data_IF_460675026850
#
_entry.id   IF_460675026850
#
_cell.length_a   1.000
_cell.length_b   1.000
_cell.length_c   1.000
_cell.angle_alpha   90.00
_cell.angle_beta   90.00
_cell.angle_gamma   90.00
#
_symmetry.space_group_name_H-M   'P 1'
#
loop_
_entity.id
_entity.type
_entity.pdbx_description
1 polymer ?
#
# COMPACT_ATOMS: atom_id res chain seq x y z
N UNK A 1 30.03 -30.16 6.51
CA UNK A 1 29.36 -31.20 7.95
C UNK A 1 29.04 -31.99 7.77
N UNK A 2 29.03 -33.43 8.28
CA UNK A 2 28.56 -34.40 8.16
C UNK A 2 26.76 -34.41 8.41
N UNK A 3 26.17 -34.56 8.01
CA UNK A 3 24.56 -34.72 7.51
C UNK A 3 24.13 -35.42 9.59
N UNK A 4 25.08 -36.39 9.96
CA UNK A 4 24.88 -37.51 10.40
C UNK A 4 25.18 -36.81 12.19
N UNK A 5 26.09 -36.09 11.91
CA UNK A 5 26.76 -34.71 12.90
C UNK A 5 25.87 -34.09 13.14
N UNK A 6 25.19 -32.83 12.19
CA UNK A 6 24.31 -32.43 12.67
C UNK A 6 22.85 -32.71 13.28
N UNK A 7 22.09 -33.80 12.33
CA UNK A 7 21.36 -34.19 13.36
C UNK A 7 21.42 -34.28 14.62
N UNK A 8 22.44 -35.26 15.20
CA UNK A 8 23.37 -35.21 16.51
C UNK A 8 23.19 -33.80 17.25
N UNK A 9 23.76 -32.99 17.05
CA UNK A 9 23.53 -31.76 17.63
C UNK A 9 22.68 -31.33 18.07
N UNK A 10 21.64 -31.38 17.34
CA UNK A 10 20.32 -31.04 17.07
C UNK A 10 19.22 -31.33 17.84
N UNK A 11 19.36 -32.60 18.16
CA UNK A 11 17.82 -33.85 19.26
C UNK A 11 18.85 -33.73 20.41
N UNK A 12 20.74 -33.62 20.83
CA UNK A 12 20.59 -33.60 21.79
C UNK A 12 20.54 -31.53 22.38
N UNK A 13 20.14 -31.15 21.98
CA UNK A 13 19.58 -29.52 21.87
C UNK A 13 21.37 -28.90 22.05
N UNK A 14 22.78 -29.13 21.22
CA UNK A 14 23.73 -28.64 20.92
C UNK A 14 23.60 -27.71 20.29
N UNK A 15 24.34 -26.71 20.19
CA UNK A 15 24.68 -25.64 19.52
C UNK A 15 25.31 -26.71 18.41
N UNK A 16 24.92 -26.16 16.90
CA UNK A 16 25.25 -26.87 15.66
C UNK A 16 26.73 -26.16 15.15
N UNK A 17 26.37 -25.10 15.33
CA UNK A 17 27.97 -24.75 15.35
C UNK A 17 29.53 -24.90 15.66
N UNK A 18 29.25 -24.51 17.23
CA UNK A 18 30.33 -24.29 17.92
C UNK A 18 29.97 -25.67 18.65
N UNK A 19 29.38 -26.66 18.60
CA UNK A 19 29.01 -27.80 19.50
C UNK A 19 29.82 -27.58 21.14
N UNK A 20 29.59 -26.78 21.25
CA UNK A 20 30.17 -26.26 22.60
C UNK A 20 29.35 -26.11 23.84
N UNK A 21 28.09 -25.65 23.41
CA UNK A 21 26.85 -25.56 24.26
C UNK A 21 25.57 -25.16 23.95
N UNK A 22 24.68 -25.59 24.33
CA UNK A 22 23.63 -25.96 24.45
C UNK A 22 22.84 -24.65 23.00
N UNK A 23 21.91 -25.08 22.44
CA UNK A 23 21.44 -24.44 21.52
C UNK A 23 20.27 -23.52 22.73
N UNK A 24 20.18 -22.13 21.89
CA UNK A 24 19.14 -21.31 22.61
C UNK A 24 17.42 -21.94 22.06
N UNK A 25 16.39 -21.77 23.16
CA UNK A 25 15.64 -22.41 23.06
C UNK A 25 14.54 -21.50 21.62
N UNK A 26 14.19 -23.22 20.71
CA UNK A 26 13.60 -23.72 19.72
C UNK A 26 14.82 -22.77 18.58
N UNK A 27 15.85 -22.79 18.77
CA UNK A 27 16.72 -22.64 17.83
C UNK A 27 17.90 -23.86 17.73
N UNK A 28 18.73 -23.59 17.17
CA UNK A 28 19.83 -24.63 16.77
C UNK A 28 21.70 -24.11 17.00
N UNK A 29 21.24 -22.93 17.46
CA UNK A 29 22.49 -22.29 17.47
C UNK A 29 23.05 -21.78 19.06
N UNK A 30 23.75 -21.66 19.30
CA UNK A 30 23.80 -21.12 21.14
C UNK A 30 23.70 -19.43 20.62
N UNK A 31 23.46 -18.81 21.93
CA UNK A 31 22.95 -17.17 22.02
C UNK A 31 24.14 -16.55 21.42
N UNK A 32 25.42 -16.86 22.01
CA UNK A 32 27.23 -16.16 21.00
C UNK A 32 26.74 -16.09 19.40
N UNK A 33 26.44 -17.52 19.50
CA UNK A 33 26.95 -18.44 17.97
C UNK A 33 25.84 -17.04 16.70
N UNK A 34 24.14 -16.98 17.29
CA UNK A 34 23.01 -16.42 16.92
C UNK A 34 24.06 -15.32 16.49
N UNK A 35 23.98 -14.29 18.12
CA UNK A 35 24.58 -12.98 17.63
C UNK A 35 25.20 -12.56 16.30
N UNK A 36 26.39 -13.71 16.43
CA UNK A 36 28.08 -13.65 15.86
C UNK A 36 27.19 -13.56 14.44
N UNK A 37 26.10 -14.61 14.00
CA UNK A 37 25.54 -14.61 12.62
C UNK A 37 24.74 -13.69 11.95
N UNK A 38 24.03 -13.10 12.96
CA UNK A 38 22.84 -11.80 12.89
C UNK A 38 23.99 -10.53 12.69
N UNK A 39 24.92 -10.36 14.05
CA UNK A 39 25.88 -9.19 12.99
C UNK A 39 26.78 -9.04 11.56
N UNK A 40 26.82 -11.06 11.17
CA UNK A 40 27.30 -10.97 9.73
C UNK A 40 26.26 -10.55 8.63
N UNK A 41 24.89 -11.39 9.27
CA UNK A 41 23.75 -11.55 8.10
C UNK A 41 23.23 -9.69 8.11
N UNK A 42 23.94 -9.05 9.02
CA UNK A 42 23.12 -7.67 8.86
C UNK A 42 24.20 -6.84 7.68
N UNK A 43 26.17 -7.21 8.43
CA UNK A 43 26.82 -6.68 7.60
C UNK A 43 26.89 -6.88 6.02
N UNK A 44 26.63 -8.57 5.91
CA UNK A 44 26.33 -8.69 4.47
C UNK A 44 25.58 -8.07 3.70
N UNK A 45 24.27 -7.86 4.20
CA UNK A 45 22.66 -6.69 3.51
C UNK A 45 23.19 -5.79 3.53
N UNK A 46 23.84 -4.99 4.80
CA UNK A 46 24.20 -3.70 4.66
C UNK A 46 25.03 -2.76 2.83
N UNK A 47 26.33 -4.05 3.26
CA UNK A 47 27.12 -4.26 2.03
C UNK A 47 26.60 -4.21 0.50
N UNK A 48 25.26 -5.04 0.56
CA UNK A 48 24.93 -5.52 -0.84
C UNK A 48 23.55 -5.09 -0.74
N UNK A 49 23.21 -3.99 -0.04
CA UNK A 49 22.02 -3.62 0.16
C UNK A 49 20.83 -3.70 -1.14
N UNK A 50 21.80 -3.01 -2.29
CA UNK A 50 21.28 -2.49 -3.17
C UNK A 50 20.96 -3.67 -4.69
N UNK A 51 21.58 -4.88 -4.24
CA UNK A 51 21.81 -5.29 -5.55
C UNK A 51 20.43 -6.32 -4.89
N UNK A 52 20.23 -6.69 -3.33
CA UNK A 52 19.37 -7.20 -2.94
C UNK A 52 18.24 -6.92 -3.26
N UNK A 53 17.97 -5.87 -2.79
CA UNK A 53 16.71 -4.49 -3.33
C UNK A 53 16.24 -4.89 -4.93
N UNK A 54 17.53 -4.87 -5.93
CA UNK A 54 16.85 -4.86 -7.05
C UNK A 54 16.69 -6.27 -7.35
N UNK A 55 17.46 -7.46 -7.05
CA UNK A 55 16.79 -8.71 -7.01
C UNK A 55 15.46 -9.02 -6.77
N UNK A 56 14.84 -8.08 -5.22
CA UNK A 56 13.80 -8.49 -5.13
C UNK A 56 12.79 -7.78 -5.89
N UNK A 57 13.01 -6.03 -6.30
CA UNK A 57 12.29 -5.62 -7.05
C UNK A 57 12.15 -6.69 -8.27
N UNK A 58 12.72 -7.14 -8.98
CA UNK A 58 12.58 -7.94 -10.15
C UNK A 58 11.57 -9.01 -9.79
N UNK A 59 11.69 -9.65 -9.01
CA UNK A 59 11.55 -11.23 -8.54
C UNK A 59 9.88 -10.59 -8.07
N UNK A 60 9.56 -9.46 -7.74
CA UNK A 60 8.53 -8.81 -7.01
C UNK A 60 7.68 -8.13 -8.21
N UNK A 61 8.36 -7.76 -9.35
CA UNK A 61 7.36 -7.37 -10.53
C UNK A 61 6.59 -8.63 -11.34
N UNK A 62 7.70 -9.28 -11.55
CA UNK A 62 7.53 -10.80 -11.83
C UNK A 62 6.32 -11.73 -11.55
N UNK A 63 6.81 -11.78 -9.87
CA UNK A 63 5.32 -12.35 -9.37
C UNK A 63 3.89 -11.49 -9.74
N UNK A 64 3.75 -10.32 -9.52
CA UNK A 64 2.68 -9.26 -9.45
C UNK A 64 2.25 -9.31 -11.17
N UNK A 65 2.87 -9.65 -11.97
CA UNK A 65 2.59 -9.38 -13.27
C UNK A 65 1.74 -11.05 -13.64
N UNK A 66 3.14 -11.58 -12.91
CA UNK A 66 2.26 -13.11 -13.25
C UNK A 66 0.67 -13.70 -12.88
N UNK A 67 0.72 -12.68 -11.68
CA UNK A 67 -0.53 -13.12 -10.32
C UNK A 67 -2.09 -12.63 -11.11
N UNK A 68 -1.44 -11.44 -11.72
CA UNK A 68 -2.23 -10.42 -12.25
C UNK A 68 -2.76 -10.78 -13.57
N UNK A 69 -2.05 -11.47 -14.44
CA UNK A 69 -2.22 -12.42 -15.73
C UNK A 69 -3.10 -13.45 -15.30
N UNK A 70 -3.04 -14.28 -14.65
CA UNK A 70 -3.49 -15.62 -13.87
C UNK A 70 -4.83 -15.24 -12.85
N UNK A 71 -5.51 -13.45 -13.24
CA UNK A 71 -6.36 -13.03 -12.29
C UNK A 71 -6.34 -13.50 -10.84
N UNK A 72 -5.24 -13.97 -10.42
CA UNK A 72 -5.04 -14.13 -8.89
C UNK A 72 -4.93 -12.74 -7.93
N UNK A 73 -5.01 -12.56 -6.55
CA UNK A 73 -4.90 -11.74 -6.08
C UNK A 73 -3.42 -11.55 -5.52
N UNK A 74 -2.84 -10.32 -6.22
CA UNK A 74 -1.85 -9.69 -6.09
C UNK A 74 -1.30 -9.93 -4.99
N UNK A 75 -1.90 -9.74 -3.81
CA UNK A 75 -0.59 -9.50 -2.26
C UNK A 75 -0.76 -11.37 -1.61
N UNK A 76 -1.81 -12.04 -1.66
CA UNK A 76 -1.62 -13.12 -0.94
C UNK A 76 -1.38 -14.47 -2.19
N UNK A 77 -1.78 -14.08 -3.47
CA UNK A 77 -1.30 -15.22 -4.39
C UNK A 77 -2.56 -16.45 -4.70
N UNK A 78 -3.02 -16.37 -3.44
CA UNK A 78 -4.19 -17.78 -3.19
C UNK A 78 -5.87 -17.67 -3.90
N UNK A 79 -6.47 -16.56 -3.81
CA UNK A 79 -7.37 -16.20 -4.23
C UNK A 79 -7.48 -15.34 -5.25
N UNK A 80 -8.73 -15.77 -6.27
CA UNK A 80 -9.50 -14.86 -7.33
C UNK A 80 -9.16 -13.42 -6.80
N UNK A 81 -8.99 -12.90 -8.16
CA UNK A 81 -9.09 -11.01 -7.45
C UNK A 81 -10.56 -10.29 -7.68
N UNK A 82 -11.27 -10.50 -6.88
CA UNK A 82 -12.75 -9.97 -7.05
C UNK A 82 -12.98 -8.00 -7.21
N UNK A 83 -11.58 -7.84 -6.17
CA UNK A 83 -12.25 -6.21 -5.86
C UNK A 83 -10.86 -5.48 -6.43
N UNK A 84 -10.85 -4.96 -7.70
CA UNK A 84 -9.36 -4.59 -9.09
C UNK A 84 -8.38 -5.99 -8.82
N UNK A 85 -7.39 -5.46 -8.47
CA UNK A 85 -5.81 -6.93 -8.31
C UNK A 85 -5.99 -7.92 -6.83
N UNK A 86 -7.25 -7.27 -6.26
CA UNK A 86 -7.09 -8.37 -4.88
C UNK A 86 -7.97 -8.88 -4.74
N UNK A 87 -8.22 -9.77 -4.05
CA UNK A 87 -9.35 -10.92 -3.14
C UNK A 87 -10.07 -9.80 -2.28
N UNK A 88 -11.23 -10.09 -1.86
CA UNK A 88 -12.11 -9.27 -1.03
C UNK A 88 -11.25 -9.32 -0.11
N UNK A 89 -10.91 -10.15 0.91
CA UNK A 89 -10.19 -9.57 2.61
C UNK A 89 -9.06 -9.05 2.59
N UNK A 90 -8.47 -9.15 1.29
CA UNK A 90 -7.50 -8.49 1.21
C UNK A 90 -7.91 -6.98 1.08
N UNK A 91 -8.50 -6.66 0.10
CA UNK A 91 -9.32 -5.66 -0.18
C UNK A 91 -9.50 -4.82 1.19
N UNK A 92 -10.00 -5.54 1.58
CA UNK A 92 -10.84 -5.19 3.30
C UNK A 92 -9.64 -4.47 3.92
N UNK A 93 -8.84 -5.66 4.27
CA UNK A 93 -7.13 -5.57 5.49
C UNK A 93 -6.35 -4.37 4.74
N UNK A 94 -6.54 -4.12 3.79
CA UNK A 94 -5.66 -2.75 2.97
C UNK A 94 -6.69 -1.39 3.23
N UNK A 95 -7.49 -1.48 3.19
CA UNK A 95 -8.83 -0.49 3.48
C UNK A 95 -8.67 -0.12 5.11
N UNK A 96 -8.93 -0.89 5.69
CA UNK A 96 -8.49 -0.62 7.31
C UNK A 96 -7.39 -0.30 7.50
N UNK A 97 -5.95 -0.65 7.25
CA UNK A 97 -4.86 0.07 7.24
C UNK A 97 -4.56 1.13 6.72
N UNK A 98 -5.46 2.03 5.65
CA UNK A 98 -5.35 3.35 4.87
C UNK A 98 -6.13 3.75 6.08
N UNK A 99 -7.08 3.67 6.37
CA UNK A 99 -8.08 4.41 7.34
C UNK A 99 -7.32 4.22 8.58
N UNK A 100 -6.55 3.37 9.26
CA UNK A 100 -5.86 3.48 10.31
C UNK A 100 -4.84 4.70 10.20
N UNK A 101 -3.71 4.50 8.99
CA UNK A 101 -2.44 5.48 8.82
C UNK A 101 -2.91 6.40 8.74
N UNK A 102 -4.18 7.02 8.36
CA UNK A 102 -4.65 8.78 8.25
C UNK A 102 -5.23 8.96 9.41
N UNK A 103 -6.01 8.23 10.14
CA UNK A 103 -6.42 8.64 11.51
C UNK A 103 -5.38 8.77 12.51
N UNK A 104 -4.50 8.07 12.36
CA UNK A 104 -3.00 8.31 13.16
C UNK A 104 -2.27 9.72 12.75
N UNK A 105 -2.11 9.93 11.49
CA UNK A 105 -1.90 11.00 10.88
C UNK A 105 -2.84 11.91 11.54
N UNK A 106 -4.21 12.01 11.24
CA UNK A 106 -4.77 12.93 11.83
C UNK A 106 -4.50 13.51 13.71
N UNK A 107 -4.27 12.80 14.49
CA UNK A 107 -4.09 12.76 15.68
C UNK A 107 -2.75 13.39 16.00
N UNK A 108 -2.09 12.43 15.17
CA UNK A 108 -0.27 13.17 14.87
C UNK A 108 -0.10 14.85 14.90
N UNK A 109 -0.83 15.30 13.38
CA UNK A 109 -1.27 16.62 13.34
C UNK A 109 -1.85 17.52 14.25
N UNK A 110 -2.66 17.13 14.74
CA UNK A 110 -3.61 17.97 15.51
C UNK A 110 -5.27 18.15 15.12
N UNK A 111 -5.36 17.10 13.52
CA UNK A 111 -6.66 17.31 13.24
C UNK A 111 -5.74 17.02 11.65
N UNK A 112 -7.09 17.40 11.01
CA UNK A 112 -7.35 17.36 8.84
C UNK A 112 -6.61 18.50 8.29
N UNK A 113 -4.94 18.43 8.48
CA UNK A 113 -4.08 19.46 7.47
C UNK A 113 -4.87 20.51 6.72
N UNK A 114 -5.50 20.40 6.12
CA UNK A 114 -6.53 20.42 5.01
C UNK A 114 -7.65 21.34 6.11
N UNK A 115 -8.16 21.05 6.94
CA UNK A 115 -8.99 21.73 7.75
C UNK A 115 -8.32 22.76 8.53
N UNK A 116 -7.40 22.18 8.96
CA UNK A 116 -6.05 23.84 9.53
C UNK A 116 -5.95 24.75 8.97
N UNK A 117 -5.48 24.42 7.90
CA UNK A 117 -5.20 25.10 6.79
C UNK A 117 -6.51 25.85 6.42
N UNK A 118 -7.57 25.25 5.75
CA UNK A 118 -8.79 26.24 5.88
C UNK A 118 -8.91 27.42 6.85
N UNK A 119 -9.31 27.12 7.92
CA UNK A 119 -9.15 28.00 8.98
C UNK A 119 -7.90 29.45 9.26
N UNK A 120 -6.52 29.19 8.93
CA UNK A 120 -6.02 30.02 8.91
C UNK A 120 -5.46 30.96 7.60
N UNK A 121 -6.88 30.41 6.58
CA UNK A 121 -7.10 31.30 5.42
C UNK A 121 -5.73 30.88 4.06
N UNK A 122 -5.83 29.58 4.66
CA UNK A 122 -4.07 28.94 3.70
C UNK A 122 -5.02 28.26 2.56
N UNK A 123 -4.26 27.87 1.47
CA UNK A 123 -4.46 27.08 -0.01
C UNK A 123 -5.05 25.34 0.70
N UNK A 124 -6.26 25.10 0.10
CA UNK A 124 -6.23 23.60 0.83
C UNK A 124 -5.33 22.78 0.04
N UNK A 125 -4.55 22.98 -1.26
CA UNK A 125 -3.83 22.12 -1.84
C UNK A 125 -2.47 22.25 -1.71
N UNK A 126 -2.18 23.75 -1.32
CA UNK A 126 -0.20 23.56 -0.58
C UNK A 126 -0.23 24.07 0.44
N UNK A 127 -1.21 24.72 1.17
CA UNK A 127 -0.67 25.79 2.30
C UNK A 127 -0.35 27.35 1.91
N UNK A 128 0.25 27.59 0.64
CA UNK A 128 0.25 28.80 0.40
C UNK A 128 -1.20 30.07 0.58
N UNK A 129 -1.11 31.45 1.02
CA UNK A 129 -2.25 32.58 1.25
C UNK A 129 -3.30 32.37 0.06
N UNK A 130 -4.55 32.10 0.53
CA UNK A 130 -5.60 31.99 -0.41
C UNK A 130 -6.07 33.81 -0.73
N UNK A 131 -6.53 33.51 -2.08
CA UNK A 131 -7.08 34.61 -2.62
C UNK A 131 -8.20 35.02 -1.85
N UNK A 132 -8.82 36.31 -1.29
CA UNK A 132 -9.93 36.91 -0.42
C UNK A 132 -11.12 36.01 -0.83
N UNK A 133 -12.00 35.99 -0.30
CA UNK A 133 -12.76 35.06 -0.35
C UNK A 133 -13.21 33.65 -0.71
N UNK A 134 -11.95 33.28 -1.39
CA UNK A 134 -11.49 32.09 -1.76
C UNK A 134 -10.52 30.41 -0.74
N UNK A 135 -10.72 29.31 -1.54
CA UNK A 135 -9.99 28.13 -0.26
C UNK A 135 -8.93 28.23 -1.35
N UNK A 136 -8.51 28.62 -2.28
CA UNK A 136 -7.25 28.37 -2.90
C UNK A 136 -6.33 29.42 -3.09
N UNK A 137 -4.92 29.30 -3.16
CA UNK A 137 -3.80 30.24 -3.90
C UNK A 137 -4.47 30.35 -5.75
N UNK A 138 -4.32 31.19 -6.12
CA UNK A 138 -4.39 31.87 -7.65
C UNK A 138 -3.28 31.17 -7.86
N UNK A 139 -2.74 30.08 -7.73
CA UNK A 139 -2.17 29.37 -8.91
C UNK A 139 -3.04 27.64 -8.86
N UNK A 140 -3.88 27.47 -7.58
CA UNK A 140 -4.32 26.23 -7.56
C UNK A 140 -5.89 26.89 -7.94
N UNK A 141 -6.38 28.05 -7.79
CA UNK A 141 -7.66 28.34 -8.65
C UNK A 141 -7.18 28.24 -9.97
N UNK A 142 -6.67 28.95 -10.90
CA UNK A 142 -6.51 28.76 -12.43
C UNK A 142 -6.14 27.52 -12.96
N UNK A 143 -5.80 26.36 -11.91
CA UNK A 143 -5.70 25.18 -12.25
C UNK A 143 -7.25 24.41 -11.79
N UNK A 144 -7.99 24.87 -11.08
CA UNK A 144 -9.17 24.61 -11.09
C UNK A 144 -10.42 25.28 -11.77
N UNK A 145 -10.17 26.37 -12.48
CA UNK A 145 -10.37 26.31 -13.30
C UNK A 145 -10.57 25.96 -14.81
N UNK A 146 -9.58 26.01 -15.16
CA UNK A 146 -9.02 25.13 -16.58
C UNK A 146 -9.83 23.56 -16.34
N UNK A 147 -9.54 22.83 -15.34
CA UNK A 147 -10.35 21.23 -15.33
C UNK A 147 -11.82 21.79 -15.49
N UNK A 148 -12.47 22.77 -14.70
CA UNK A 148 -13.59 23.09 -15.10
C UNK A 148 -14.41 23.26 -16.53
N UNK A 149 -13.10 23.92 -17.24
CA UNK A 149 -13.19 24.13 -18.22
C UNK A 149 -13.52 22.63 -19.61
N UNK A 150 -12.31 22.35 -18.75
CA UNK A 150 -11.97 20.86 -19.57
C UNK A 150 -13.35 19.80 -19.44
N UNK A 151 -13.51 19.81 -18.03
CA UNK A 151 -14.58 18.99 -17.77
C UNK A 151 -15.88 19.42 -18.42
N UNK A 152 -16.52 20.66 -18.88
CA UNK A 152 -17.46 20.92 -19.56
C UNK A 152 -17.28 20.75 -21.28
N UNK A 153 -16.58 20.76 -21.11
CA UNK A 153 -16.22 20.12 -22.79
C UNK A 153 -16.48 18.67 -23.19
N UNK A 154 -16.34 18.07 -22.17
CA UNK A 154 -16.80 16.55 -22.06
C UNK A 154 -18.56 15.93 -22.27
N UNK A 155 -19.48 17.19 -21.21
CA UNK A 155 -20.58 17.52 -20.77
C UNK A 155 -21.45 17.48 -21.89
N UNK A 156 -21.18 17.68 -23.27
CA UNK A 156 -22.22 17.20 -23.96
C UNK A 156 -22.06 15.35 -24.29
N UNK A 157 -21.25 15.34 -25.24
CA UNK A 157 -21.31 13.91 -25.39
C UNK A 157 -21.04 13.04 -24.29
N UNK A 158 -20.70 12.93 -22.83
CA UNK A 158 -21.14 12.69 -21.77
C UNK A 158 -22.71 12.55 -21.20
N UNK A 159 -23.17 13.56 -21.45
CA UNK A 159 -24.68 13.86 -20.97
C UNK A 159 -25.71 12.84 -22.15
N UNK A 160 -24.76 13.03 -23.33
CA UNK A 160 -25.64 12.10 -24.54
C UNK A 160 -25.58 10.57 -23.83
N UNK A 161 -24.28 10.22 -24.02
CA UNK A 161 -23.92 8.35 -23.20
C UNK A 161 -24.81 8.27 -21.50
N UNK A 162 -25.23 9.19 -21.26
CA UNK A 162 -25.73 9.07 -19.53
C UNK A 162 -27.03 9.76 -19.82
N UNK A 163 -27.56 10.03 -20.84
CA UNK A 163 -29.32 10.10 -20.49
C UNK A 163 -29.56 9.61 -19.94
N UNK A 164 -29.81 8.10 -19.68
CA UNK A 164 -30.52 7.46 -18.38
C UNK A 164 -30.51 8.34 -17.09
N UNK A 165 -29.37 9.30 -16.53
CA UNK A 165 -29.05 9.41 -15.48
C UNK A 165 -30.07 10.99 -15.33
N UNK A 166 -30.57 11.68 -16.49
CA UNK A 166 -31.03 12.74 -16.57
C UNK A 166 -32.30 12.84 -16.78
N UNK A 167 -33.05 11.88 -17.34
CA UNK A 167 -34.15 11.11 -17.47
C UNK A 167 -35.37 11.70 -16.45
N UNK A 168 -36.27 12.71 -16.41
CA UNK A 168 -37.22 12.85 -15.30
C UNK A 168 -37.63 11.58 -15.60
N UNK A 169 -38.52 11.05 -14.18
CA UNK A 169 -39.17 9.76 -13.94
C UNK A 169 -39.85 9.69 -15.11
N UNK A 170 -40.72 10.57 -15.27
CA UNK A 170 -41.79 11.01 -15.86
C UNK A 170 -41.38 10.38 -17.35
N UNK A 171 -40.70 9.71 -18.10
CA UNK A 171 -40.09 9.90 -19.71
C UNK A 171 -39.42 8.67 -19.70
N UNK A 172 -39.20 7.62 -17.95
CA UNK A 172 -38.56 6.58 -18.43
C UNK A 172 -39.29 5.31 -19.09
N UNK A 173 -38.85 4.55 -19.47
CA UNK A 173 -39.63 3.48 -20.28
C UNK A 173 -39.84 2.47 -19.28
N UNK A 174 -41.14 2.19 -19.50
CA UNK A 174 -42.43 1.71 -18.27
C UNK A 174 -41.88 -0.20 -17.78
N UNK A 175 -40.74 -0.20 -18.59
CA UNK A 175 -40.14 -1.22 -18.12
C UNK A 175 -39.15 -1.37 -16.59
N UNK A 176 -38.90 0.25 -16.47
CA UNK A 176 -37.95 0.80 -15.01
C UNK A 176 -38.77 1.31 -13.96
N UNK A 177 -40.26 1.19 -14.22
CA UNK A 177 -41.40 1.33 -13.16
C UNK A 177 -41.57 -0.23 -11.90
N UNK A 178 -40.75 -0.48 -11.36
CA UNK A 178 -40.74 -1.17 -10.35
C UNK A 178 -40.83 -0.60 -9.02
#
# INVERSE_FOLDING_TARGET
MSADRYYFLKEHHICVKCGQRNAFHNKTMCPECLEKEQKKGRKRYAENREQILQRKRKRDKALYARRKAEGLCVKCGRKKATKGVCCLECYVKERKREIEKTEKRKRENGGSIREIWKEKGLCTQCGEPTIPGKRLCQKHYDIAIKNVQKAHQYTERWRQDNQLLFMKKEKAPIALHR
#
